data_IF_598153133760
#
_entry.id   IF_598153133760
#
_cell.length_a   1.000
_cell.length_b   1.000
_cell.length_c   1.000
_cell.angle_alpha   90.00
_cell.angle_beta   90.00
_cell.angle_gamma   90.00
#
_symmetry.space_group_name_H-M   'P 1'
#
loop_
_entity.id
_entity.type
_entity.pdbx_description
1 polymer ?
#
# COMPACT_ATOMS: atom_id res chain seq x y z
N UNK A 1 1.11 -29.36 -12.21
CA UNK A 1 2.27 -28.44 -10.89
C UNK A 1 0.51 -27.77 -9.81
N UNK A 2 0.64 -28.05 -8.40
CA UNK A 2 0.20 -27.65 -7.71
C UNK A 2 0.79 -25.90 -7.42
N UNK A 3 -0.07 -24.96 -8.09
CA UNK A 3 0.62 -23.38 -7.75
C UNK A 3 0.82 -23.18 -6.38
N UNK A 4 1.61 -23.33 -6.05
CA UNK A 4 1.65 -21.99 -4.34
C UNK A 4 1.27 -20.93 -4.37
N UNK A 5 0.48 -20.79 -2.91
CA UNK A 5 -0.53 -19.87 -2.89
C UNK A 5 0.45 -18.53 -2.88
N UNK A 6 0.05 -17.41 -3.49
CA UNK A 6 0.69 -15.95 -3.18
C UNK A 6 0.47 -15.53 -1.32
N UNK A 7 1.74 -15.94 -0.85
CA UNK A 7 1.60 -15.12 0.23
C UNK A 7 2.21 -13.54 0.84
N UNK A 8 1.40 -13.10 1.47
CA UNK A 8 1.51 -11.83 1.67
C UNK A 8 1.82 -11.64 3.30
N UNK A 9 2.73 -10.59 3.71
CA UNK A 9 2.65 -10.17 4.91
C UNK A 9 2.35 -8.55 4.76
N UNK A 10 1.68 -7.80 5.63
CA UNK A 10 1.66 -6.59 5.98
C UNK A 10 2.33 -6.24 6.97
N UNK A 11 3.39 -5.05 7.31
CA UNK A 11 3.65 -4.17 8.47
C UNK A 11 2.56 -3.29 9.12
N UNK A 12 1.94 -3.43 9.89
CA UNK A 12 1.46 -2.33 10.63
C UNK A 12 1.80 -1.69 11.88
N UNK A 13 2.99 -0.68 11.45
CA UNK A 13 3.95 0.46 12.07
C UNK A 13 3.38 1.12 12.54
N UNK A 14 4.10 1.68 14.30
CA UNK A 14 3.56 2.78 14.89
C UNK A 14 4.92 3.47 14.45
N UNK A 15 4.80 4.73 13.29
CA UNK A 15 6.08 5.14 12.91
C UNK A 15 6.37 6.57 13.58
N UNK A 16 7.75 6.38 13.80
CA UNK A 16 8.39 7.60 14.38
C UNK A 16 8.37 8.89 13.90
N UNK A 17 7.38 9.88 14.09
CA UNK A 17 7.24 10.88 13.16
C UNK A 17 8.79 11.54 13.06
N UNK A 18 8.87 12.19 11.97
CA UNK A 18 10.29 12.63 11.50
C UNK A 18 11.81 11.62 11.59
N UNK A 19 11.64 10.67 12.11
CA UNK A 19 12.76 10.00 12.87
C UNK A 19 13.16 8.87 11.58
N UNK A 20 13.59 8.74 10.55
CA UNK A 20 14.12 7.97 9.55
C UNK A 20 14.89 7.45 10.04
N UNK A 21 15.59 7.34 10.99
CA UNK A 21 16.88 6.49 11.59
C UNK A 21 15.91 5.31 12.01
N UNK A 22 15.16 5.90 13.19
CA UNK A 22 14.33 5.56 13.80
C UNK A 22 13.52 3.79 13.21
N UNK A 23 12.50 4.61 12.32
CA UNK A 23 11.82 3.78 11.21
C UNK A 23 12.51 2.83 10.58
N UNK A 24 13.53 3.12 9.59
CA UNK A 24 14.35 1.76 9.09
C UNK A 24 15.23 0.91 9.93
N UNK A 25 15.24 1.34 11.61
CA UNK A 25 16.09 -0.16 12.14
C UNK A 25 14.61 -0.75 12.69
N UNK A 26 13.48 0.18 12.28
CA UNK A 26 11.80 -0.53 13.02
C UNK A 26 12.15 -1.52 11.77
N UNK A 27 12.06 -1.25 11.10
CA UNK A 27 11.30 -1.80 9.83
C UNK A 27 12.96 -3.42 9.70
N UNK A 28 14.33 -3.04 9.55
CA UNK A 28 14.85 -4.39 9.45
C UNK A 28 14.95 -5.27 11.11
N UNK A 29 14.27 -5.00 11.93
CA UNK A 29 13.65 -5.82 13.15
C UNK A 29 12.09 -6.35 12.98
N UNK A 30 11.24 -6.00 11.93
CA UNK A 30 10.01 -6.72 11.50
C UNK A 30 10.21 -7.36 10.87
N UNK A 31 10.80 -7.09 9.64
CA UNK A 31 11.66 -8.27 8.53
C UNK A 31 11.48 -9.57 9.27
N UNK A 32 12.48 -9.66 10.09
CA UNK A 32 13.17 -10.36 10.82
C UNK A 32 11.55 -11.63 11.30
N UNK A 33 10.62 -11.02 11.39
CA UNK A 33 9.55 -11.69 12.20
C UNK A 33 8.45 -12.13 10.57
N UNK A 34 8.65 -11.74 9.46
CA UNK A 34 7.97 -11.87 8.27
C UNK A 34 8.21 -13.47 7.88
N UNK A 35 7.25 -14.52 7.20
CA UNK A 35 7.29 -15.30 6.79
C UNK A 35 8.28 -15.94 6.11
N UNK A 36 9.50 -16.85 6.09
CA UNK A 36 10.14 -17.07 5.20
C UNK A 36 9.62 -17.40 3.51
N UNK A 37 8.57 -17.62 3.49
CA UNK A 37 7.79 -18.29 2.38
C UNK A 37 7.12 -17.12 1.74
N UNK A 38 7.20 -15.48 2.70
CA UNK A 38 6.38 -14.67 1.57
C UNK A 38 6.85 -14.08 0.27
N UNK A 39 5.54 -13.82 -0.29
CA UNK A 39 6.30 -12.86 -1.81
C UNK A 39 5.94 -11.94 -1.95
N UNK A 40 5.30 -10.89 -1.33
CA UNK A 40 4.91 -9.42 -1.14
C UNK A 40 5.00 -9.04 0.39
N UNK A 41 5.76 -7.90 0.80
CA UNK A 41 5.53 -7.15 1.88
C UNK A 41 5.45 -6.08 1.50
N UNK A 42 4.79 -5.49 2.77
CA UNK A 42 3.76 -4.25 2.23
C UNK A 42 3.66 -2.90 3.78
N UNK A 43 4.67 -2.30 3.67
CA UNK A 43 4.70 -1.21 4.91
C UNK A 43 3.39 -0.08 4.18
N UNK A 44 3.28 0.90 5.87
CA UNK A 44 2.49 2.14 5.32
C UNK A 44 2.80 3.25 4.55
N UNK A 45 1.83 3.89 4.34
CA UNK A 45 2.09 5.39 3.84
C UNK A 45 3.34 5.92 4.54
N UNK A 46 4.04 6.83 3.88
CA UNK A 46 5.41 7.58 4.26
C UNK A 46 5.58 7.00 5.63
N UNK A 47 6.47 5.64 5.44
CA UNK A 47 6.49 4.81 6.60
C UNK A 47 8.37 5.36 7.26
N UNK A 48 8.75 6.09 6.38
CA UNK A 48 9.93 6.65 6.78
C UNK A 48 9.92 7.86 7.72
N UNK A 49 8.59 8.67 7.32
CA UNK A 49 8.79 10.26 8.00
C UNK A 49 7.17 10.23 8.46
N UNK A 50 6.17 9.38 8.45
CA UNK A 50 5.01 9.98 8.67
C UNK A 50 4.50 11.22 7.88
N UNK A 51 3.33 11.65 7.96
CA UNK A 51 2.98 12.51 7.26
C UNK A 51 3.33 14.10 7.74
N UNK A 52 4.13 15.20 6.95
CA UNK A 52 5.09 16.38 7.13
C UNK A 52 4.06 17.46 6.86
N UNK A 53 3.09 17.80 7.01
CA UNK A 53 2.65 19.23 6.92
C UNK A 53 3.19 20.61 6.29
N UNK A 54 4.25 20.91 7.38
CA UNK A 54 5.67 21.78 6.91
C UNK A 54 5.95 21.62 6.20
N UNK A 55 6.40 22.90 4.48
CA UNK A 55 7.55 22.74 3.72
C UNK A 55 8.92 22.62 3.60
N UNK A 56 9.11 23.30 4.64
CA UNK A 56 10.81 23.59 4.99
C UNK A 56 11.16 22.01 6.05
N UNK A 57 10.42 21.20 6.84
CA UNK A 57 10.61 20.07 7.71
C UNK A 57 10.52 19.08 6.35
N UNK A 58 9.48 19.18 5.37
CA UNK A 58 9.66 18.22 4.35
C UNK A 58 10.65 18.39 3.50
N UNK A 59 11.02 19.12 3.00
CA UNK A 59 12.43 18.96 2.26
C UNK A 59 13.14 18.50 2.95
N UNK A 60 13.97 18.96 4.31
CA UNK A 60 14.79 18.78 4.90
C UNK A 60 14.87 16.75 5.10
N UNK A 61 13.60 16.28 5.31
CA UNK A 61 13.71 14.69 5.32
C UNK A 61 13.25 14.04 3.64
N UNK A 62 12.99 14.41 3.07
CA UNK A 62 12.42 13.97 2.23
C UNK A 62 13.42 13.35 0.67
N UNK A 63 13.95 12.68 0.23
CA UNK A 63 14.61 11.58 -0.29
C UNK A 63 14.71 11.26 -1.72
N UNK A 64 15.66 11.06 -2.21
CA UNK A 64 15.22 10.74 -3.78
C UNK A 64 15.59 9.47 -4.40
N UNK A 65 14.54 8.69 -5.02
CA UNK A 65 14.97 7.32 -5.04
C UNK A 65 15.98 6.53 -5.03
N UNK A 66 17.16 7.30 -5.15
CA UNK A 66 18.36 6.43 -5.06
C UNK A 66 19.24 6.49 -3.78
N UNK A 67 18.50 7.37 -2.98
CA UNK A 67 19.08 7.79 -1.30
C UNK A 67 19.04 6.01 -0.07
N UNK A 68 19.01 6.84 0.58
CA UNK A 68 19.39 5.58 2.10
C UNK A 68 18.01 4.41 2.32
N UNK A 69 16.73 5.17 2.31
CA UNK A 69 15.79 4.33 2.05
C UNK A 69 15.24 3.51 1.26
N UNK A 70 15.79 3.76 -0.12
CA UNK A 70 15.40 2.80 -1.31
C UNK A 70 16.28 1.87 -1.11
N UNK A 71 17.43 2.46 -1.57
CA UNK A 71 18.80 1.52 -0.97
C UNK A 71 18.63 0.01 -0.10
N UNK A 72 18.07 0.54 0.83
CA UNK A 72 17.96 -0.47 1.86
C UNK A 72 16.35 -1.27 1.58
N UNK A 73 15.50 -0.82 0.99
CA UNK A 73 14.93 -1.79 0.24
C UNK A 73 14.90 -2.74 -0.67
N UNK A 74 16.00 -2.37 -1.39
CA UNK A 74 16.58 -2.73 -2.36
C UNK A 74 17.03 -3.96 -1.30
N UNK A 75 18.03 -3.72 -0.87
CA UNK A 75 18.71 -5.26 0.10
C UNK A 75 17.89 -5.67 0.30
N UNK A 76 16.79 -5.42 1.59
CA UNK A 76 15.89 -6.35 2.13
C UNK A 76 15.64 -7.29 1.04
N UNK A 77 14.32 -6.32 -0.01
CA UNK A 77 13.98 -7.72 -0.99
C UNK A 77 14.60 -8.60 -1.58
N UNK A 78 16.03 -7.89 -2.19
CA UNK A 78 17.27 -9.34 -2.79
C UNK A 78 17.46 -9.92 -1.43
N UNK A 79 17.78 -10.00 -0.40
CA UNK A 79 17.57 -10.45 0.97
C UNK A 79 17.10 -11.53 1.43
N UNK A 80 15.72 -11.23 1.50
CA UNK A 80 13.97 -12.29 1.49
C UNK A 80 13.62 -12.80 0.59
N UNK A 81 14.06 -12.64 -0.20
CA UNK A 81 13.55 -12.72 -1.80
C UNK A 81 12.37 -12.68 -2.05
N UNK A 82 11.72 -11.60 -1.69
CA UNK A 82 10.07 -11.00 -1.72
C UNK A 82 10.38 -9.56 -2.06
N UNK A 83 8.83 -9.21 -2.85
CA UNK A 83 9.05 -7.66 -3.07
C UNK A 83 8.09 -6.92 -1.70
N UNK A 84 8.81 -6.29 -1.79
CA UNK A 84 8.16 -4.65 -0.92
C UNK A 84 8.12 -3.60 -1.29
N UNK A 85 7.01 -3.18 -0.99
CA UNK A 85 5.87 -2.23 -1.41
C UNK A 85 5.81 -1.17 -0.37
N UNK A 86 5.34 -0.21 -0.12
CA UNK A 86 4.93 0.99 0.49
C UNK A 86 5.00 2.48 0.27
N UNK A 87 5.00 3.81 0.79
CA UNK A 87 5.74 4.81 0.25
C UNK A 87 6.47 5.70 0.65
N UNK A 88 6.88 6.58 0.91
CA UNK A 88 7.91 7.24 1.20
C UNK A 88 7.76 8.74 0.77
N UNK A 89 8.13 10.11 1.50
CA UNK A 89 8.44 10.99 0.87
C UNK A 89 9.65 11.45 -0.01
N UNK A 90 9.46 11.82 -1.18
CA UNK A 90 10.06 11.95 -2.09
C UNK A 90 10.56 13.16 -2.58
N UNK A 91 11.59 13.61 -3.11
CA UNK A 91 12.00 14.50 -3.72
C UNK A 91 12.74 14.23 -4.94
N UNK A 92 12.00 15.21 -6.23
CA UNK A 92 12.04 14.88 -7.51
C UNK A 92 12.25 16.44 -7.98
N UNK A 93 13.71 17.33 -8.72
CA UNK A 93 12.97 18.19 -9.39
C UNK A 93 12.82 19.57 -8.58
N UNK A 94 13.19 19.94 -7.55
CA UNK A 94 12.64 20.84 -6.84
C UNK A 94 10.90 20.78 -6.09
N UNK A 95 10.28 19.08 -6.14
CA UNK A 95 9.29 19.01 -5.45
C UNK A 95 8.63 18.12 -4.70
N UNK A 96 7.87 17.52 -4.01
CA UNK A 96 7.84 16.78 -2.86
C UNK A 96 6.48 15.97 -3.25
N UNK A 97 6.62 14.94 -3.19
CA UNK A 97 5.57 13.79 -3.78
C UNK A 97 5.55 12.60 -2.61
N UNK A 98 4.41 12.58 -2.58
CA UNK A 98 4.00 10.99 -1.57
C UNK A 98 3.77 9.67 -2.25
N UNK A 99 5.48 9.69 -2.81
CA UNK A 99 5.67 8.43 -4.08
C UNK A 99 5.33 7.26 -3.22
N UNK A 100 4.62 6.15 -3.70
CA UNK A 100 4.50 4.55 -3.42
C UNK A 100 5.74 3.86 -4.57
N UNK A 101 6.15 3.03 -4.02
CA UNK A 101 6.73 2.31 -4.62
C UNK A 101 6.88 0.92 -4.70
N UNK A 102 7.37 -0.01 -5.33
CA UNK A 102 7.32 -1.33 -5.47
C UNK A 102 8.81 -2.03 -5.96
N UNK A 103 9.51 -2.98 -4.84
CA UNK A 103 10.78 -2.98 -5.18
C UNK A 103 10.79 -4.81 -5.39
N UNK A 104 11.11 -5.28 -6.53
CA UNK A 104 11.26 -6.59 -7.04
C UNK A 104 12.33 -7.17 -6.25
N UNK A 105 12.89 -8.49 -5.99
CA UNK A 105 13.83 -9.14 -5.74
C UNK A 105 14.90 -8.91 -6.82
N UNK A 106 14.30 -9.00 -7.97
CA UNK A 106 15.05 -9.04 -9.60
C UNK A 106 16.11 -7.61 -9.13
N UNK A 107 15.63 -6.36 -8.78
CA UNK A 107 16.14 -5.30 -8.81
C UNK A 107 14.70 -4.74 -9.56
N UNK A 108 14.00 -5.21 -9.90
CA UNK A 108 13.02 -4.58 -10.79
C UNK A 108 11.97 -2.95 -10.06
N UNK A 109 12.08 -1.93 -9.90
CA UNK A 109 11.30 -0.59 -9.47
C UNK A 109 10.19 -0.40 -10.46
N UNK A 110 9.29 0.00 -9.67
CA UNK A 110 7.82 0.73 -10.43
C UNK A 110 7.77 1.61 -8.66
N UNK A 111 7.24 2.99 -9.11
CA UNK A 111 6.94 4.24 -8.80
C UNK A 111 5.41 4.55 -9.16
N UNK A 112 4.82 5.18 -7.74
CA UNK A 112 3.55 6.12 -8.37
C UNK A 112 3.44 7.01 -7.56
N UNK A 113 3.31 8.77 -7.76
CA UNK A 113 3.34 9.75 -6.96
C UNK A 113 1.37 9.85 -6.74
N UNK A 114 1.45 9.93 -5.47
CA UNK A 114 -0.13 10.23 -4.96
C UNK A 114 -1.00 11.03 -6.05
N UNK A 115 -2.12 10.66 -6.37
CA UNK A 115 -3.32 11.49 -7.26
C UNK A 115 -3.57 12.39 -6.13
N UNK A 116 -4.48 12.17 -5.64
CA UNK A 116 -5.44 12.53 -4.66
C UNK A 116 -4.89 12.72 -3.50
N UNK A 117 -4.60 14.50 -3.37
CA UNK A 117 -4.01 15.04 -2.52
C UNK A 117 -4.95 14.88 -0.80
N UNK A 118 -5.08 14.53 0.18
CA UNK A 118 -5.73 15.05 1.04
C UNK A 118 -6.31 16.20 1.47
N UNK A 119 -6.49 17.40 0.43
CA UNK A 119 -6.71 18.83 0.63
C UNK A 119 -7.25 19.77 2.05
N UNK A 120 -8.19 18.16 2.81
CA UNK A 120 -8.67 18.95 3.89
C UNK A 120 -7.58 18.88 5.61
N UNK A 121 -6.22 17.87 5.36
CA UNK A 121 -5.05 17.73 5.58
C UNK A 121 -4.03 19.37 4.83
N UNK A 122 -4.51 19.84 4.39
CA UNK A 122 -3.44 21.02 3.57
C UNK A 122 -1.92 19.67 3.05
N UNK A 123 -2.27 18.88 2.33
CA UNK A 123 -1.53 17.83 1.92
C UNK A 123 -1.08 18.62 0.72
N UNK A 124 -1.79 19.52 -0.47
CA UNK A 124 -1.43 19.88 -1.29
C UNK A 124 -0.89 21.38 -0.96
N UNK A 125 -0.94 21.64 -0.33
CA UNK A 125 0.24 23.26 0.30
C UNK A 125 1.73 22.51 0.20
N UNK A 126 1.83 20.93 0.61
CA UNK A 126 3.09 20.29 0.48
C UNK A 126 3.93 20.09 -0.59
N UNK A 127 2.86 19.40 -1.07
CA UNK A 127 2.93 18.16 -1.86
C UNK A 127 2.69 17.90 -3.36
N UNK A 128 3.23 17.86 -4.59
CA UNK A 128 2.60 18.04 -5.45
C UNK A 128 2.04 16.49 -6.27
N UNK A 129 0.91 16.81 -6.70
CA UNK A 129 -0.10 15.67 -7.36
C UNK A 129 0.74 14.89 -8.40
N UNK A 130 0.33 13.67 -8.41
CA UNK A 130 0.82 12.93 -9.36
C UNK A 130 -0.12 12.86 -10.73
N UNK A 131 0.21 12.61 -11.69
CA UNK A 131 -0.44 13.25 -12.99
C UNK A 131 -0.44 11.87 -13.81
N UNK A 132 -0.12 10.69 -13.67
CA UNK A 132 0.18 9.17 -14.20
C UNK A 132 -0.52 8.86 -13.49
N UNK A 133 -1.45 7.48 -14.37
CA UNK A 133 -2.70 6.57 -13.58
C UNK A 133 -1.80 5.96 -12.75
N UNK A 134 -2.55 5.24 -11.53
CA UNK A 134 -1.57 4.25 -10.96
C UNK A 134 -1.20 3.03 -11.67
N UNK A 135 0.17 2.54 -12.02
CA UNK A 135 0.47 1.35 -12.53
C UNK A 135 -0.41 -0.15 -12.08
N UNK A 136 -0.25 -0.88 -13.18
CA UNK A 136 -0.52 -2.45 -12.98
C UNK A 136 1.21 -3.14 -13.20
N UNK A 137 1.28 -3.21 -12.45
CA UNK A 137 2.78 -4.21 -11.39
C UNK A 137 1.90 -5.60 -12.08
N UNK A 138 2.62 -6.51 -12.61
CA UNK A 138 2.81 -7.96 -12.87
C UNK A 138 3.76 -8.94 -12.27
N UNK A 139 3.68 -9.04 -10.52
CA UNK A 139 4.40 -10.06 -10.20
C UNK A 139 3.96 -10.93 -9.82
N UNK A 140 4.72 -12.20 -9.99
CA UNK A 140 4.46 -13.44 -9.56
C UNK A 140 3.24 -14.19 -10.33
N UNK A 141 2.62 -13.70 -11.31
CA UNK A 141 1.32 -14.29 -11.83
C UNK A 141 0.27 -13.24 -11.70
N UNK A 142 0.21 -12.21 -10.56
CA UNK A 142 -1.11 -11.78 -9.89
C UNK A 142 -0.58 -10.42 -10.93
N UNK A 143 -1.76 -9.58 -11.35
CA UNK A 143 -1.68 -8.02 -11.62
C UNK A 143 -2.21 -7.09 -10.12
N UNK A 144 -1.48 -6.53 -10.27
CA UNK A 144 -1.43 -5.63 -8.75
C UNK A 144 -1.63 -4.21 -8.98
N UNK A 145 -2.44 -3.78 -8.63
CA UNK A 145 -2.66 -1.79 -8.18
C UNK A 145 -2.30 -1.36 -7.73
N UNK A 146 -1.00 -0.45 -7.03
CA UNK A 146 -1.01 0.15 -5.78
C UNK A 146 -1.67 1.78 -5.74
N UNK A 147 -2.29 2.04 -4.80
CA UNK A 147 -2.89 3.36 -4.43
C UNK A 147 -2.51 4.30 -3.23
N UNK A 148 -2.41 5.35 -2.79
CA UNK A 148 -1.94 5.75 -1.29
C UNK A 148 -3.16 6.23 -0.53
N UNK A 149 -4.08 5.86 0.25
CA UNK A 149 -4.96 6.19 1.25
C UNK A 149 -5.85 6.91 0.79
N UNK A 150 -5.87 8.33 0.76
CA UNK A 150 -7.04 8.91 0.10
C UNK A 150 -7.35 8.38 -1.19
N UNK A 151 -6.58 8.26 -2.03
CA UNK A 151 -7.16 7.40 -3.67
C UNK A 151 -8.03 6.62 -3.45
N UNK A 152 -8.01 5.91 -1.92
CA UNK A 152 -8.79 5.02 -2.39
C UNK A 152 -10.67 5.35 -2.20
N UNK A 153 -10.74 6.79 -1.41
CA UNK A 153 -12.17 7.48 -1.46
C UNK A 153 -12.68 7.36 -3.16
N UNK A 154 -12.27 7.39 -3.88
CA UNK A 154 -12.42 7.95 -5.47
C UNK A 154 -12.91 6.48 -6.10
N UNK A 155 -13.97 6.17 -6.14
CA UNK A 155 -14.58 4.56 -6.57
C UNK A 155 -14.33 4.84 -7.85
N UNK A 156 -14.29 5.42 -9.07
CA UNK A 156 -13.91 5.71 -10.40
C UNK A 156 -12.16 5.63 -10.84
N UNK A 157 -11.25 5.93 -9.32
CA UNK A 157 -10.19 5.64 -9.50
C UNK A 157 -10.07 4.54 -9.34
N UNK A 158 -10.66 3.70 -8.40
CA UNK A 158 -10.15 2.02 -8.00
C UNK A 158 -11.05 1.72 -8.81
N UNK A 159 -11.47 1.73 -9.99
CA UNK A 159 -12.78 0.96 -10.44
C UNK A 159 -11.33 -0.16 -11.76
N UNK A 160 -12.06 -1.72 -11.30
CA UNK A 160 -11.28 -2.51 -12.23
C UNK A 160 -12.10 -3.32 -13.92
N UNK A 161 -11.48 -1.71 -14.38
CA UNK A 161 -12.11 -2.25 -15.82
C UNK A 161 -11.48 -3.87 -16.02
N UNK A 162 -12.09 -4.19 -16.47
CA UNK A 162 -12.17 -5.56 -17.25
C UNK A 162 -11.00 -6.03 -16.82
N UNK A 163 -10.95 -6.74 -15.69
CA UNK A 163 -10.61 -7.07 -14.82
C UNK A 163 -8.80 -7.03 -14.62
N UNK A 164 -8.56 -5.75 -14.87
CA UNK A 164 -7.22 -5.38 -15.05
C UNK A 164 -6.36 -5.41 -14.07
N UNK A 165 -6.87 -5.94 -12.71
CA UNK A 165 -5.92 -6.32 -11.45
C UNK A 165 -6.49 -7.60 -10.99
N UNK A 166 -5.88 -8.02 -10.23
CA UNK A 166 -5.99 -9.29 -9.14
C UNK A 166 -5.97 -8.62 -7.62
N UNK A 167 -5.04 -7.65 -7.48
CA UNK A 167 -5.22 -7.72 -6.10
C UNK A 167 -4.67 -5.45 -6.32
N UNK A 168 -5.86 -5.13 -5.01
CA UNK A 168 -6.04 -3.87 -5.01
C UNK A 168 -4.64 -3.41 -3.48
N UNK A 169 -3.57 -2.81 -3.93
CA UNK A 169 -2.81 -2.49 -2.54
C UNK A 169 -3.00 -1.17 -2.49
N UNK A 170 -3.12 -0.87 -1.10
CA UNK A 170 -3.71 0.39 -0.19
C UNK A 170 -2.77 0.73 0.97
N UNK A 171 -2.04 1.81 1.27
CA UNK A 171 -1.19 1.85 1.85
C UNK A 171 -1.43 3.32 2.38
N UNK A 172 -1.45 3.31 3.97
CA UNK A 172 -2.37 4.47 4.42
C UNK A 172 -0.91 5.15 5.73
N UNK A 173 -1.88 6.43 6.28
CA UNK A 173 -1.60 6.92 7.49
C UNK A 173 -2.92 7.46 7.53
N UNK A 174 -3.95 6.57 8.28
CA UNK A 174 -5.75 6.68 7.67
C UNK A 174 -6.23 6.85 9.56
N UNK A 175 -6.58 8.03 9.86
CA UNK A 175 -6.76 8.21 11.03
C UNK A 175 -7.88 7.18 12.39
N UNK A 176 -7.56 7.33 13.54
CA UNK A 176 -8.76 6.17 14.23
C UNK A 176 -10.02 7.01 13.72
N UNK A 177 -10.37 8.25 14.41
CA UNK A 177 -11.40 8.86 13.97
C UNK A 177 -12.54 8.95 12.71
N UNK A 178 -11.66 8.32 11.56
CA UNK A 178 -12.33 7.92 10.40
C UNK A 178 -11.85 6.38 9.95
N UNK A 179 -11.93 5.44 11.43
CA UNK A 179 -11.81 4.15 10.81
C UNK A 179 -12.37 3.57 10.29
N UNK A 180 -13.68 3.56 10.47
CA UNK A 180 -14.92 3.25 9.93
C UNK A 180 -15.03 3.22 8.36
N UNK A 181 -14.78 4.65 7.96
CA UNK A 181 -14.90 4.69 6.85
C UNK A 181 -13.62 4.45 5.97
N UNK A 182 -12.62 4.25 6.77
CA UNK A 182 -11.26 3.29 6.03
C UNK A 182 -11.83 1.48 5.65
N UNK A 183 -12.36 1.37 6.88
CA UNK A 183 -12.57 -0.44 6.92
C UNK A 183 -13.81 -0.49 5.65
N UNK A 184 -15.20 0.06 5.64
CA UNK A 184 -15.89 -0.02 4.62
C UNK A 184 -15.57 0.30 3.31
N UNK A 185 -14.74 1.17 2.72
CA UNK A 185 -14.16 1.42 1.39
C UNK A 185 -12.94 -0.14 0.57
N UNK A 186 -12.66 -0.19 1.98
CA UNK A 186 -11.37 -1.49 1.66
C UNK A 186 -12.14 -2.63 1.01
N UNK A 187 -13.93 -2.82 1.93
CA UNK A 187 -14.52 -4.27 1.88
C UNK A 187 -15.20 -3.99 0.21
N UNK A 188 -15.82 -2.48 0.00
CA UNK A 188 -16.04 -2.19 -0.91
C UNK A 188 -15.67 -2.38 -2.40
N UNK A 189 -14.38 -1.89 -1.94
CA UNK A 189 -13.31 -2.23 -2.97
C UNK A 189 -13.31 -3.57 -3.55
N UNK A 190 -13.26 -4.49 -2.78
CA UNK A 190 -12.97 -5.99 -2.78
C UNK A 190 -14.22 -6.28 -3.73
N UNK A 191 -15.70 -5.90 -2.94
CA UNK A 191 -16.69 -6.87 -3.66
C UNK A 191 -17.31 -6.26 -4.78
N UNK A 192 -17.40 -4.58 -5.05
CA UNK A 192 -17.14 -4.36 -6.35
C UNK A 192 -16.50 -4.56 -7.59
N UNK A 193 -15.44 -4.36 -7.62
CA UNK A 193 -14.24 -5.45 -8.11
C UNK A 193 -13.68 -6.66 -8.60
N UNK A 194 -14.38 -7.32 -7.70
CA UNK A 194 -14.16 -9.23 -7.76
C UNK A 194 -12.78 -9.22 -7.68
N UNK A 195 -12.16 -7.94 -6.45
CA UNK A 195 -10.23 -8.87 -6.30
C UNK A 195 -9.97 -8.70 -5.11
N UNK A 196 -8.64 -9.52 -5.01
CA UNK A 196 -8.18 -8.82 -2.95
C UNK A 196 -7.78 -7.40 -2.90
N UNK A 197 -8.12 -6.97 -1.63
CA UNK A 197 -7.56 -5.58 -1.35
C UNK A 197 -7.08 -6.28 0.26
N UNK A 198 -5.75 -5.64 -0.02
CA UNK A 198 -4.56 -5.50 0.50
C UNK A 198 -4.83 -3.65 1.46
N UNK A 199 -5.48 -3.60 2.38
CA UNK A 199 -5.09 -2.21 3.28
C UNK A 199 -4.40 -2.40 4.38
N UNK A 200 -2.92 -1.45 4.09
CA UNK A 200 -2.15 -1.53 5.12
C UNK A 200 -1.85 -0.36 5.90
N UNK A 201 -2.33 -0.28 7.11
CA UNK A 201 -2.32 1.26 8.04
C UNK A 201 -1.31 1.30 8.99
N UNK A 202 -0.49 2.43 9.24
CA UNK A 202 0.03 2.76 10.26
C UNK A 202 -1.15 2.39 11.74
N UNK A 203 -0.33 2.32 13.00
CA UNK A 203 -0.75 2.49 14.39
C UNK A 203 0.19 3.42 15.10
N UNK A 204 -0.53 3.69 16.56
CA UNK A 204 -0.06 4.45 17.25
C UNK A 204 -0.32 6.26 17.42
N UNK A 205 0.18 7.12 17.60
CA UNK A 205 0.21 8.35 17.64
C UNK A 205 0.85 9.21 17.05
N UNK A 206 0.59 10.28 16.37
CA UNK A 206 1.86 11.45 15.25
C UNK A 206 2.05 12.21 16.46
N UNK A 207 3.04 13.04 15.97
CA UNK A 207 3.41 14.71 16.62
C UNK A 207 2.30 15.52 17.14
N UNK A 208 1.17 15.53 16.00
CA UNK A 208 0.12 16.40 16.07
C UNK A 208 -0.91 15.55 17.28
N UNK A 209 -0.80 14.84 17.49
CA UNK A 209 -1.71 13.64 18.40
C UNK A 209 -2.81 13.34 18.28
N UNK A 210 -2.53 12.78 16.55
CA UNK A 210 -3.32 12.21 15.82
C UNK A 210 -3.14 10.70 16.17
N UNK A 211 -4.07 10.14 16.59
CA UNK A 211 -4.37 8.64 16.87
C UNK A 211 -4.46 7.55 15.54
N UNK A 212 -4.00 6.41 15.77
CA UNK A 212 -3.82 5.68 14.44
C UNK A 212 -4.32 4.27 15.37
N UNK A 213 -5.58 3.48 14.64
CA UNK A 213 -6.10 2.19 15.46
C UNK A 213 -4.73 1.40 15.51
N UNK A 214 -4.40 0.80 16.85
CA UNK A 214 -4.04 -0.64 16.04
C UNK A 214 -5.20 -1.89 15.94
N UNK A 215 -4.26 -2.71 14.66
CA UNK A 215 -5.58 -3.92 13.83
C UNK A 215 -6.49 -3.35 12.92
N UNK A 216 -5.89 -2.14 12.17
CA UNK A 216 -6.93 -1.85 11.13
C UNK A 216 -5.83 -1.71 9.78
N UNK A 217 -5.07 -2.70 9.59
CA UNK A 217 -4.66 -3.16 8.23
C UNK A 217 -5.30 -4.37 8.66
N UNK A 218 -5.76 -4.74 6.85
CA UNK A 218 -6.42 -6.02 6.48
C UNK A 218 -6.07 -6.34 5.23
N UNK A 219 -6.49 -8.11 5.20
CA UNK A 219 -6.24 -8.74 3.78
C UNK A 219 -7.86 -9.01 3.73
N UNK A 220 -8.18 -8.60 2.43
CA UNK A 220 -9.73 -8.76 2.27
C UNK A 220 -9.56 -9.64 0.66
N UNK A 221 -10.62 -11.00 0.84
CA UNK A 221 -10.74 -11.76 -0.16
C UNK A 221 -11.95 -10.75 -1.44
N UNK A 222 -12.21 -11.44 -2.11
CA UNK A 222 -12.84 -11.07 -3.40
C UNK A 222 -14.35 -11.51 -3.01
N UNK A 223 -14.89 -11.76 -2.27
CA UNK A 223 -16.04 -11.66 -1.51
C UNK A 223 -16.50 -11.10 -0.48
N UNK A 224 -15.51 -10.12 -0.19
CA UNK A 224 -15.40 -9.45 0.77
C UNK A 224 -15.48 -9.84 2.54
N UNK A 225 -14.37 -10.92 2.44
CA UNK A 225 -14.55 -11.40 3.83
C UNK A 225 -12.84 -11.15 4.40
N UNK A 226 -12.60 -11.36 4.97
CA UNK A 226 -11.33 -10.80 6.29
C UNK A 226 -10.75 -12.48 6.33
N UNK A 227 -9.59 -12.25 5.34
CA UNK A 227 -8.59 -13.33 5.69
C UNK A 227 -7.49 -13.69 6.15
N UNK A 228 -7.31 -12.27 6.92
CA UNK A 228 -6.29 -11.90 7.54
C UNK A 228 -6.33 -13.02 9.18
N UNK A 229 -5.09 -13.56 9.50
CA UNK A 229 -4.91 -13.76 10.74
C UNK A 229 -4.33 -12.79 11.66
N UNK A 230 -4.45 -12.42 12.91
CA UNK A 230 -4.05 -11.59 13.40
C UNK A 230 -3.32 -12.34 14.76
N UNK A 231 -2.24 -11.91 14.88
CA UNK A 231 -0.98 -12.62 15.90
C UNK A 231 -0.65 -11.46 16.85
N UNK A 232 0.13 -11.28 17.98
CA UNK A 232 0.64 -10.41 18.56
C UNK A 232 1.78 -9.29 17.91
N UNK A 233 2.17 -9.97 16.62
CA UNK A 233 3.42 -9.59 16.41
C UNK A 233 3.06 -8.23 15.11
N UNK A 234 3.41 -6.73 14.50
CA UNK A 234 3.00 -6.41 13.87
C UNK A 234 2.76 -6.90 12.07
N UNK A 235 3.03 -7.99 12.25
CA UNK A 235 3.44 -8.47 10.73
C UNK A 235 2.05 -9.26 10.84
N UNK A 236 1.22 -8.89 9.90
CA UNK A 236 0.18 -9.61 9.46
C UNK A 236 -0.02 -10.63 7.80
N UNK A 237 0.13 -11.73 8.17
CA UNK A 237 0.31 -12.49 7.05
C UNK A 237 -1.21 -13.39 5.88
N UNK A 238 -1.33 -13.55 4.79
CA UNK A 238 -2.45 -14.11 5.15
C UNK A 238 -1.64 -14.82 3.24
N UNK A 239 -2.51 -15.83 2.91
CA UNK A 239 -2.36 -16.63 1.24
C UNK A 239 -3.61 -16.11 0.27
N UNK A 240 -3.07 -15.64 -0.88
CA UNK A 240 -4.28 -15.30 -2.10
C UNK A 240 -3.82 -16.96 -2.81
N UNK A 241 -5.44 -17.17 -3.22
CA UNK A 241 -5.26 -17.77 -4.65
C UNK A 241 -5.70 -17.38 -5.80
N UNK A 242 -4.83 -17.22 -6.82
CA UNK A 242 -5.26 -16.67 -8.19
C UNK A 242 -6.15 -17.57 -8.58
N UNK A 243 -5.82 -18.89 -8.60
CA UNK A 243 -6.86 -20.08 -9.19
C UNK A 243 -8.78 -19.91 -8.78
N UNK A 244 -8.43 -19.76 -7.52
CA UNK A 244 -10.16 -19.27 -6.94
C UNK A 244 -10.57 -17.78 -7.39
N UNK A 245 -9.67 -16.99 -7.17
CA UNK A 245 -10.19 -15.43 -7.96
C UNK A 245 -10.80 -15.72 -9.15
N UNK A 246 -10.31 -16.56 -10.00
CA UNK A 246 -10.40 -16.42 -11.58
C UNK A 246 -11.81 -17.43 -11.42
N UNK A 247 -12.25 -18.73 -11.01
CA UNK A 247 -12.71 -19.57 -11.10
C UNK A 247 -14.58 -18.52 -10.32
N UNK A 248 -13.75 -17.93 -9.51
CA UNK A 248 -15.23 -16.91 -9.23
C UNK A 248 -15.58 -15.89 -10.24
N UNK A 249 -14.49 -15.16 -11.11
CA UNK A 249 -14.98 -14.62 -11.81
C UNK A 249 -15.38 -15.04 -13.02
N UNK A 250 -15.34 -16.25 -13.41
CA UNK A 250 -16.17 -16.81 -14.61
C UNK A 250 -17.23 -17.00 -13.91
N UNK A 251 -17.80 -17.87 -12.98
CA UNK A 251 -18.76 -18.53 -12.22
C UNK A 251 -19.96 -16.56 -11.89
N UNK A 252 -19.21 -16.06 -11.77
CA UNK A 252 -19.96 -14.59 -11.47
C UNK A 252 -19.33 -13.08 -12.15
N UNK A 253 -19.57 -12.70 -13.76
CA UNK A 253 -18.53 -12.01 -14.50
C UNK A 253 -19.19 -10.82 -14.30
N UNK A 254 -19.50 -10.51 -12.81
CA UNK A 254 -19.90 -8.91 -13.05
C UNK A 254 -19.55 -7.55 -13.74
N UNK A 255 -17.92 -7.77 -14.57
CA UNK A 255 -17.55 -7.07 -15.63
C UNK A 255 -17.72 -6.55 -16.54
N UNK A 256 -18.71 -7.70 -16.74
CA UNK A 256 -19.66 -7.47 -18.19
C UNK A 256 -20.79 -6.51 -18.07
N UNK A 257 -21.50 -6.42 -17.40
CA UNK A 257 -22.47 -5.97 -17.06
C UNK A 257 -21.93 -4.04 -16.72
N UNK A 258 -20.37 -3.86 -16.67
CA UNK A 258 -20.14 -2.46 -16.26
C UNK A 258 -20.05 -1.56 -17.64
N UNK A 259 -20.73 -0.31 -16.88
CA UNK A 259 -20.31 0.57 -18.01
C UNK A 259 -18.85 1.08 -18.07
N UNK A 260 -18.99 1.48 -19.29
CA UNK A 260 -17.50 1.94 -19.74
C UNK A 260 -17.30 3.34 -19.52
N UNK A 261 -15.94 4.06 -18.98
CA UNK A 261 -15.87 5.60 -18.52
C UNK A 261 -14.59 5.87 -18.86
N UNK A 262 -14.02 6.74 -18.90
CA UNK A 262 -12.67 7.45 -19.31
C UNK A 262 -12.04 8.75 -18.20
N UNK A 263 -11.40 7.80 -17.16
CA UNK A 263 -10.39 9.32 -16.21
C UNK A 263 -9.60 9.82 -17.08
N UNK A 264 -9.85 11.23 -17.33
CA UNK A 264 -9.09 12.46 -17.75
C UNK A 264 -8.03 12.64 -17.11
#
# INVERSE_FOLDING_TARGET
MFSRNFRVSLIEDNIVWGDKHANLAQLKRNMQNVPEDTDLVVLPELFTTGFVADRDQAMALAERNIDETMNLIHQLAAKYQCAIAGSFLAHTAGQLFNRAFFIEPSGEETFYDKRHLFTFGGEDKVYKQGHTPAPIIRFRGFNIKMIICYDLRFPVFCRNVKNNYDILLVVANWPKARENAWRQLLFGRAIENVTYVLGVNRCGVDNSGIEFSEKSSFVIDFKGKLITERTTSPVIAADLSLPALNSFREKFPVWQDADDFTIR
#
